data_IF_545225811090
#
_entry.id   IF_545225811090
#
_cell.length_a   1.000
_cell.length_b   1.000
_cell.length_c   1.000
_cell.angle_alpha   90.00
_cell.angle_beta   90.00
_cell.angle_gamma   90.00
#
_symmetry.space_group_name_H-M   'P 1'
#
loop_
_entity.id
_entity.type
_entity.pdbx_description
1 polymer ?
#
# COMPACT_ATOMS: atom_id res chain seq x y z
N UNK A 1 1.67 9.64 13.77
CA UNK A 1 1.43 9.28 12.71
C UNK A 1 1.64 8.33 11.64
N UNK A 2 1.66 7.39 11.53
CA UNK A 2 2.68 6.19 11.09
C UNK A 2 2.74 6.16 9.29
N UNK A 3 4.27 6.57 9.23
CA UNK A 3 4.50 6.46 7.64
C UNK A 3 4.43 5.15 7.00
N UNK A 4 4.66 4.96 6.07
CA UNK A 4 4.42 3.95 4.87
C UNK A 4 4.85 3.78 3.86
N UNK A 5 5.97 2.88 3.13
CA UNK A 5 6.77 2.78 1.84
C UNK A 5 5.92 1.91 1.13
N UNK A 6 5.16 2.13 0.19
CA UNK A 6 4.61 1.52 -1.23
C UNK A 6 5.29 0.88 -2.21
N UNK A 7 5.90 -0.33 -2.38
CA UNK A 7 6.68 -0.73 -3.79
C UNK A 7 5.74 -1.09 -4.82
N UNK A 8 5.24 -0.53 -5.51
CA UNK A 8 4.70 -0.91 -6.65
C UNK A 8 5.65 -0.98 -7.89
N UNK A 9 5.82 -2.37 -8.73
CA UNK A 9 6.50 -2.56 -10.15
C UNK A 9 7.64 -1.50 -10.45
N UNK A 10 8.77 -1.82 -8.87
CA UNK A 10 9.93 -1.02 -8.54
C UNK A 10 9.83 0.18 -8.22
N UNK A 11 8.82 1.05 -8.47
CA UNK A 11 8.24 2.80 -8.08
C UNK A 11 7.98 2.65 -6.22
N UNK A 12 8.40 3.63 -5.53
CA UNK A 12 8.57 3.96 -4.58
C UNK A 12 7.24 4.66 -4.39
N UNK A 13 6.11 4.84 -3.50
CA UNK A 13 5.52 5.56 -2.72
C UNK A 13 5.48 5.90 -0.93
N UNK A 14 5.06 6.76 -0.68
CA UNK A 14 5.33 7.19 0.70
C UNK A 14 3.57 7.59 0.66
N UNK A 15 3.28 7.33 2.13
CA UNK A 15 1.97 7.64 2.87
C UNK A 15 1.89 7.92 3.95
N UNK A 16 1.36 8.41 4.69
CA UNK A 16 0.70 8.58 6.09
C UNK A 16 -0.65 8.06 5.97
N UNK A 17 -0.14 6.99 7.53
CA UNK A 17 -1.55 6.43 7.85
C UNK A 17 -1.98 5.86 8.86
N UNK A 18 -2.74 5.31 9.92
CA UNK A 18 -2.66 4.49 10.90
C UNK A 18 -2.02 3.02 10.49
N UNK A 19 -2.39 2.58 9.66
CA UNK A 19 -2.06 1.28 9.43
C UNK A 19 -1.73 0.87 7.70
N UNK A 20 -1.71 -0.17 7.90
CA UNK A 20 -0.70 -0.53 6.02
C UNK A 20 -2.11 -0.18 5.18
N UNK A 21 -3.57 -0.82 5.47
CA UNK A 21 -4.96 -0.99 4.72
C UNK A 21 -4.88 0.68 4.52
N UNK A 22 -4.73 1.61 5.31
CA UNK A 22 -4.99 3.14 4.73
C UNK A 22 -4.04 3.49 4.50
N UNK A 23 -2.78 3.31 4.11
CA UNK A 23 -1.93 3.24 3.04
C UNK A 23 -1.79 3.04 1.65
N UNK A 24 -2.46 1.54 1.66
CA UNK A 24 -2.71 1.31 0.52
C UNK A 24 -4.13 1.67 -0.27
N UNK A 25 -5.16 2.32 0.39
CA UNK A 25 -6.53 2.74 0.22
C UNK A 25 -6.12 4.34 -0.44
N UNK A 26 -4.93 4.77 0.27
CA UNK A 26 -4.24 5.92 -0.72
C UNK A 26 -4.10 6.32 -1.90
N UNK A 27 -3.67 5.01 -2.06
CA UNK A 27 -2.66 4.63 -3.29
C UNK A 27 -3.81 4.20 -4.23
N UNK A 28 -4.80 3.44 -4.20
CA UNK A 28 -6.21 2.95 -4.74
C UNK A 28 -6.80 4.12 -4.99
N UNK A 29 -6.94 5.21 -4.23
CA UNK A 29 -7.72 6.45 -4.48
C UNK A 29 -6.87 7.12 -5.01
N UNK A 30 -5.92 7.04 -5.10
CA UNK A 30 -4.47 8.49 -6.12
C UNK A 30 -5.51 9.03 -6.92
N UNK A 31 -5.63 10.63 -6.84
CA UNK A 31 -5.53 11.29 -8.12
C UNK A 31 -4.75 11.38 -9.25
N UNK A 32 -5.07 11.25 -10.77
CA UNK A 32 -4.30 11.73 -11.82
C UNK A 32 -4.97 12.13 -12.69
N UNK A 33 -4.30 13.60 -12.70
CA UNK A 33 -4.95 14.38 -13.79
C UNK A 33 -6.30 14.93 -13.20
N UNK A 34 -6.88 14.79 -12.05
CA UNK A 34 -7.58 15.10 -11.25
C UNK A 34 -9.29 14.36 -11.17
N UNK A 35 -8.25 12.86 -11.44
CA UNK A 35 -9.73 11.86 -11.78
C UNK A 35 -8.94 10.67 -10.99
N UNK A 36 -10.00 10.08 -9.88
CA UNK A 36 -9.78 9.13 -9.01
C UNK A 36 -8.93 8.03 -9.93
N UNK A 37 -8.03 7.37 -9.96
CA UNK A 37 -7.32 6.32 -10.64
C UNK A 37 -7.32 4.73 -9.71
N UNK A 38 -8.95 4.41 -10.18
CA UNK A 38 -9.39 3.18 -9.13
C UNK A 38 -8.79 2.10 -9.54
N UNK A 39 -7.80 1.78 -8.62
CA UNK A 39 -6.85 0.32 -9.21
C UNK A 39 -7.94 -0.65 -7.77
N UNK A 40 -8.00 -1.97 -8.51
CA UNK A 40 -8.17 -3.17 -8.09
C UNK A 40 -7.14 -3.70 -6.96
N UNK A 41 -7.61 -3.79 -5.64
CA UNK A 41 -6.72 -3.91 -5.00
C UNK A 41 -7.26 -5.04 -3.82
N UNK A 42 -6.30 -6.69 -4.00
CA UNK A 42 -6.93 -7.39 -2.72
C UNK A 42 -5.68 -7.67 -1.83
N UNK A 43 -5.72 -8.17 -0.86
CA UNK A 43 -4.49 -8.35 -0.10
C UNK A 43 -4.52 -9.94 -0.16
N UNK A 44 -3.21 -10.00 -0.14
CA UNK A 44 -2.65 -11.59 -0.59
C UNK A 44 -2.00 -11.83 0.66
N UNK A 45 -1.07 -11.28 1.25
CA UNK A 45 -0.20 -11.63 2.98
C UNK A 45 -0.75 -10.52 3.65
N UNK A 46 -1.24 -10.88 4.99
CA UNK A 46 -0.82 -10.21 6.14
C UNK A 46 -0.04 -10.73 7.19
N UNK A 47 1.44 -10.26 7.67
CA UNK A 47 1.92 -11.03 8.62
C UNK A 47 2.50 -9.02 9.48
N UNK A 48 1.72 -8.73 10.17
CA UNK A 48 2.26 -7.69 10.96
C UNK A 48 3.22 -8.45 12.25
N UNK A 49 3.00 -9.78 12.24
CA UNK A 49 2.88 -10.58 13.65
C UNK A 49 4.50 -11.02 14.06
N UNK A 50 5.28 -11.67 12.50
CA UNK A 50 6.12 -12.48 13.02
C UNK A 50 7.81 -11.85 13.24
N UNK A 51 8.01 -10.54 12.60
CA UNK A 51 9.11 -9.77 12.78
C UNK A 51 9.21 -8.04 13.71
N UNK A 52 8.00 -8.14 14.39
CA UNK A 52 8.02 -6.63 15.06
C UNK A 52 7.54 -5.18 13.84
N UNK A 53 7.10 -5.56 12.77
CA UNK A 53 7.02 -4.47 11.47
C UNK A 53 5.91 -4.97 11.03
N UNK A 54 5.07 -3.86 11.12
CA UNK A 54 3.78 -3.18 10.06
C UNK A 54 3.95 -3.38 8.83
N UNK A 55 4.25 -4.83 8.36
CA UNK A 55 3.94 -5.04 6.64
C UNK A 55 2.49 -5.72 6.23
N UNK A 56 2.67 -5.41 4.68
CA UNK A 56 1.39 -6.11 3.87
C UNK A 56 1.63 -6.61 2.31
N UNK A 57 1.82 -7.19 1.76
CA UNK A 57 1.49 -7.43 0.24
C UNK A 57 -0.12 -7.69 0.03
N UNK A 58 0.05 -6.83 -1.02
CA UNK A 58 -1.36 -6.45 -2.47
C UNK A 58 -1.24 -6.81 -3.26
N UNK A 59 -2.08 -7.05 -3.90
CA UNK A 59 -2.46 -7.59 -5.59
C UNK A 59 -2.87 -6.00 -6.33
N UNK A 60 -2.44 -5.44 -7.05
CA UNK A 60 -3.17 -3.87 -7.98
C UNK A 60 -3.10 -4.10 -8.93
N UNK A 61 -4.31 -4.32 -9.59
CA UNK A 61 -4.87 -4.64 -10.85
C UNK A 61 -3.20 -5.48 -11.45
N UNK A 62 -3.16 -6.57 -10.66
CA UNK A 62 -2.23 -7.91 -11.39
C UNK A 62 -1.28 -7.62 -10.99
N UNK A 63 -0.40 -6.65 -10.05
CA UNK A 63 1.19 -6.80 -9.77
C UNK A 63 0.76 -6.26 -8.45
N UNK A 64 2.41 -7.23 -8.08
CA UNK A 64 1.81 -7.05 -6.22
C UNK A 64 2.80 -5.78 -5.74
N UNK A 65 1.81 -5.22 -4.64
CA UNK A 65 2.47 -4.04 -4.42
C UNK A 65 2.59 -4.18 -2.77
N UNK A 66 4.20 -4.13 -2.13
CA UNK A 66 4.62 -4.49 -0.81
C UNK A 66 4.22 -2.86 -0.16
N UNK A 67 3.91 -2.97 1.28
CA UNK A 67 3.57 -2.03 1.71
C UNK A 67 4.31 -1.93 3.34
N UNK A 68 5.29 -1.23 3.69
CA UNK A 68 6.15 -1.76 4.95
C UNK A 68 5.87 -0.22 5.94
N UNK A 69 5.95 0.02 7.00
CA UNK A 69 5.90 0.91 7.80
C UNK A 69 7.86 1.29 7.91
N UNK A 70 7.73 2.68 8.11
CA UNK A 70 8.80 3.10 7.68
C UNK A 70 9.69 4.65 8.81
#
# INVERSE_FOLDING_TARGET
MNKYRITLNGKEYFYHAANCDGAIDKLSNRMVFGRPLTCNIKLKTYDADTRGGLWATYDVDGNTANVDQV
#
